data_IF_241101392259
#
_entry.id   IF_241101392259
#
_cell.length_a   1.000
_cell.length_b   1.000
_cell.length_c   1.000
_cell.angle_alpha   90.00
_cell.angle_beta   90.00
_cell.angle_gamma   90.00
#
_symmetry.space_group_name_H-M   'P 1'
#
loop_
_entity.id
_entity.type
_entity.pdbx_description
1 polymer ?
#
# COMPACT_ATOMS: atom_id res chain seq x y z
N UNK A 1 -15.80 30.64 -21.98
CA UNK A 1 -16.45 30.10 -20.48
C UNK A 1 -15.86 28.48 -21.13
N UNK A 2 -14.67 27.87 -20.28
CA UNK A 2 -14.36 26.75 -20.77
C UNK A 2 -15.16 25.87 -20.47
N UNK A 3 -15.77 24.90 -21.41
CA UNK A 3 -16.61 23.61 -20.93
C UNK A 3 -16.37 23.00 -19.70
N UNK A 4 -17.52 22.21 -19.24
CA UNK A 4 -16.96 21.49 -17.71
C UNK A 4 -16.27 20.27 -18.14
N UNK A 5 -16.25 19.45 -19.37
CA UNK A 5 -15.79 18.83 -19.81
C UNK A 5 -14.16 18.89 -19.88
N UNK A 6 -14.15 20.35 -20.66
CA UNK A 6 -12.90 20.29 -21.10
C UNK A 6 -11.79 20.26 -19.91
N UNK A 7 -12.63 21.43 -18.42
CA UNK A 7 -12.05 21.11 -17.31
C UNK A 7 -11.98 20.04 -16.49
N UNK A 8 -12.84 19.17 -16.88
CA UNK A 8 -12.78 17.48 -16.27
C UNK A 8 -11.51 16.59 -17.03
N UNK A 9 -11.44 17.46 -18.67
CA UNK A 9 -10.45 16.62 -19.28
C UNK A 9 -8.49 17.01 -18.79
N UNK A 10 -8.80 18.17 -18.26
CA UNK A 10 -8.03 19.04 -17.98
C UNK A 10 -7.54 18.32 -16.59
N UNK A 11 -7.89 18.44 -15.68
CA UNK A 11 -7.41 17.99 -14.46
C UNK A 11 -7.05 16.38 -14.34
N UNK A 12 -7.71 15.69 -15.60
CA UNK A 12 -6.97 14.49 -15.66
C UNK A 12 -6.05 14.40 -16.67
N UNK A 13 -5.64 14.82 -17.39
CA UNK A 13 -3.95 15.18 -18.20
C UNK A 13 -3.22 15.73 -17.20
N UNK A 14 -3.76 16.46 -16.15
CA UNK A 14 -3.04 17.28 -15.50
C UNK A 14 -2.17 16.30 -14.51
N UNK A 15 -3.02 15.44 -13.92
CA UNK A 15 -2.72 14.24 -12.87
C UNK A 15 -2.17 13.24 -12.87
N UNK A 16 -2.40 12.93 -15.19
CA UNK A 16 -1.32 11.99 -15.79
C UNK A 16 -0.01 12.68 -15.95
N UNK A 17 0.37 13.67 -15.75
CA UNK A 17 1.55 14.56 -16.47
C UNK A 17 1.97 14.95 -15.07
N UNK A 18 1.59 15.22 -14.16
CA UNK A 18 2.60 15.34 -12.32
C UNK A 18 3.14 13.99 -13.03
N UNK A 19 4.29 14.02 -12.79
CA UNK A 19 5.46 13.05 -12.05
C UNK A 19 4.90 12.87 -11.02
N UNK A 20 4.33 12.02 -10.19
CA UNK A 20 3.15 11.28 -9.07
C UNK A 20 4.10 12.34 -7.69
N UNK A 21 3.92 13.41 -7.80
CA UNK A 21 4.86 13.56 -6.03
C UNK A 21 3.97 12.78 -5.06
N UNK A 22 4.61 12.50 -4.35
CA UNK A 22 4.31 11.23 -3.53
C UNK A 22 3.44 11.17 -2.52
N UNK A 23 2.74 12.59 -2.75
CA UNK A 23 2.24 12.73 -1.77
C UNK A 23 0.40 12.78 -1.77
N UNK A 24 -0.13 11.83 -3.04
CA UNK A 24 -1.46 11.96 -3.14
C UNK A 24 -1.98 10.44 -2.95
N UNK A 25 -1.09 9.67 -1.92
CA UNK A 25 -1.70 8.47 -1.41
C UNK A 25 -3.15 8.80 -1.04
N UNK A 26 -3.57 9.96 -0.48
CA UNK A 26 -4.45 10.65 0.24
C UNK A 26 -5.98 10.37 -1.39
N UNK A 27 -5.36 11.00 -2.49
CA UNK A 27 -6.06 10.72 -3.83
C UNK A 27 -6.27 9.41 -3.88
N UNK A 28 -5.56 8.34 -4.00
CA UNK A 28 -5.93 7.11 -4.63
C UNK A 28 -6.58 6.67 -3.12
N UNK A 29 -6.68 6.90 -2.28
CA UNK A 29 -7.51 5.79 -0.87
C UNK A 29 -8.46 7.29 -0.67
N UNK A 30 -8.66 8.33 -0.87
CA UNK A 30 -9.85 8.64 -0.64
C UNK A 30 -11.71 7.88 -1.44
N UNK A 31 -11.48 7.17 -1.91
CA UNK A 31 -12.62 6.30 -2.44
C UNK A 31 -12.64 6.09 -3.60
N UNK A 32 -12.30 7.57 -4.29
CA UNK A 32 -12.29 7.92 -5.82
C UNK A 32 -11.41 6.74 -6.80
N UNK A 33 -10.59 5.76 -6.71
CA UNK A 33 -10.16 4.74 -6.74
C UNK A 33 -9.71 3.61 -6.54
N UNK A 34 -10.84 2.25 -6.91
CA UNK A 34 -10.47 1.18 -6.66
C UNK A 34 -9.08 0.17 -7.23
N UNK A 35 -8.61 0.79 -8.25
CA UNK A 35 -7.26 0.37 -8.50
C UNK A 35 -6.31 1.52 -8.71
N UNK A 36 -4.43 1.25 -8.04
CA UNK A 36 -3.58 1.75 -8.01
C UNK A 36 -2.65 0.79 -8.77
N UNK A 37 -2.05 1.28 -9.52
CA UNK A 37 -0.55 0.59 -10.50
C UNK A 37 0.72 1.24 -10.97
N UNK A 38 1.85 0.93 -10.69
CA UNK A 38 3.01 1.59 -10.70
C UNK A 38 3.07 2.80 -10.38
N UNK A 39 3.02 2.50 -8.92
CA UNK A 39 3.48 3.74 -7.32
C UNK A 39 4.85 3.32 -7.43
N UNK A 40 5.72 4.44 -6.78
CA UNK A 40 6.60 3.80 -5.78
C UNK A 40 6.40 4.87 -4.73
N UNK A 41 6.63 4.15 -3.68
CA UNK A 41 6.28 4.61 -2.36
C UNK A 41 8.09 4.44 -1.78
N UNK A 42 8.80 4.07 -2.39
CA UNK A 42 10.90 4.21 -1.92
C UNK A 42 10.93 5.18 -0.35
N UNK A 43 10.78 5.01 0.51
CA UNK A 43 10.32 5.78 2.20
C UNK A 43 9.55 6.49 2.01
N UNK A 44 8.22 6.44 1.26
CA UNK A 44 7.45 7.15 1.81
C UNK A 44 6.72 6.74 3.26
N UNK A 45 5.88 7.81 4.07
CA UNK A 45 5.48 7.78 5.27
C UNK A 45 4.26 7.38 5.16
N UNK A 46 3.53 6.62 5.52
CA UNK A 46 2.09 6.00 5.63
C UNK A 46 1.52 5.70 6.57
N UNK A 47 1.28 6.99 7.42
CA UNK A 47 0.64 6.94 8.73
C UNK A 47 -0.79 7.54 9.09
N UNK A 48 -1.26 6.49 9.92
CA UNK A 48 -2.74 7.02 10.27
C UNK A 48 -3.75 7.00 9.10
N UNK A 49 -3.65 6.40 8.27
CA UNK A 49 -4.40 5.52 6.54
C UNK A 49 -5.60 4.84 7.70
N UNK A 50 -7.04 4.87 6.60
CA UNK A 50 -7.48 3.65 6.56
C UNK A 50 -7.84 2.81 4.74
N UNK A 51 -7.24 1.99 4.44
CA UNK A 51 -7.64 1.67 3.00
C UNK A 51 -8.63 0.25 2.94
N UNK A 52 -9.78 0.57 2.20
CA UNK A 52 -10.69 0.21 2.00
C UNK A 52 -10.68 -0.95 0.24
N UNK A 53 -10.91 -1.72 0.60
CA UNK A 53 -11.32 -2.29 -1.38
C UNK A 53 -10.69 -1.86 -2.23
N UNK A 54 -8.86 -1.47 -2.09
CA UNK A 54 -8.04 -1.18 -3.24
C UNK A 54 -7.28 -1.85 -3.22
N UNK A 55 -7.02 -2.16 -5.04
CA UNK A 55 -6.01 -2.98 -5.39
C UNK A 55 -4.74 -2.24 -5.59
N UNK A 56 -3.60 -2.60 -5.17
CA UNK A 56 -2.49 -1.95 -5.41
C UNK A 56 -1.88 -3.03 -6.60
N UNK A 57 -1.08 -3.14 -7.50
CA UNK A 57 -0.59 -3.71 -8.65
C UNK A 57 0.76 -2.95 -9.12
N UNK A 58 2.14 -4.24 -9.11
CA UNK A 58 3.09 -3.50 -9.64
C UNK A 58 3.87 -2.42 -9.01
N UNK A 59 3.55 -1.89 -7.54
CA UNK A 59 4.09 -0.90 -6.81
C UNK A 59 5.52 -1.39 -5.99
N UNK A 60 6.01 -0.22 -5.60
CA UNK A 60 6.92 -0.39 -4.32
C UNK A 60 6.95 0.26 -3.39
N UNK A 61 6.78 -0.58 -2.41
CA UNK A 61 6.47 0.27 -1.13
C UNK A 61 7.99 -0.45 -0.40
N UNK A 62 9.22 -0.10 -1.05
CA UNK A 62 10.51 -0.77 -0.68
C UNK A 62 11.05 0.70 0.55
N UNK A 63 11.38 0.28 1.73
CA UNK A 63 12.15 0.76 2.64
C UNK A 63 10.82 1.82 3.51
N UNK A 64 9.54 1.71 3.20
CA UNK A 64 8.46 2.72 3.51
C UNK A 64 8.63 2.72 4.86
N UNK A 65 7.34 3.64 5.41
CA UNK A 65 6.87 3.43 6.29
C UNK A 65 5.91 3.72 6.98
N UNK A 66 5.30 2.25 7.40
CA UNK A 66 3.94 2.19 7.36
C UNK A 66 3.26 1.87 8.74
N UNK A 67 2.83 2.69 9.59
CA UNK A 67 2.33 3.25 10.78
C UNK A 67 0.92 3.51 11.13
N UNK A 68 0.27 2.74 12.08
CA UNK A 68 -0.95 3.13 12.65
C UNK A 68 -1.50 3.29 11.77
N UNK A 69 -1.48 2.45 10.73
CA UNK A 69 -2.92 2.36 9.49
C UNK A 69 -3.50 1.16 9.72
N UNK A 70 -4.39 0.96 8.50
CA UNK A 70 -5.46 -0.28 8.42
C UNK A 70 -5.68 -0.40 6.93
N UNK A 71 -5.60 -1.70 6.87
CA UNK A 71 -5.67 -2.34 5.28
C UNK A 71 -6.78 -3.46 5.25
N UNK A 72 -8.17 -3.12 4.80
CA UNK A 72 -9.09 -4.10 5.43
C UNK A 72 -9.52 -4.52 3.69
N UNK A 73 -9.68 -5.85 2.92
CA UNK A 73 -10.76 -5.87 1.34
C UNK A 73 -9.56 -5.79 0.72
N UNK A 74 -8.44 -5.80 0.46
CA UNK A 74 -7.50 -4.68 0.24
C UNK A 74 -6.28 -5.90 -0.77
N UNK A 75 -5.89 -5.45 -1.96
CA UNK A 75 -5.16 -6.79 -2.74
C UNK A 75 -3.96 -6.17 -3.09
N UNK A 76 -3.16 -6.87 -2.87
CA UNK A 76 -1.21 -6.57 -3.54
C UNK A 76 -1.03 -7.20 -4.32
N UNK A 77 -0.62 -7.27 -5.30
CA UNK A 77 -0.24 -7.58 -6.93
C UNK A 77 1.29 -7.63 -7.36
N UNK A 78 1.95 -8.85 -7.26
CA UNK A 78 3.30 -8.15 -8.02
C UNK A 78 4.08 -6.82 -6.94
N UNK A 79 3.82 -6.57 -6.59
CA UNK A 79 4.18 -5.60 -5.47
C UNK A 79 5.43 -5.86 -4.14
N UNK A 80 6.77 -5.05 -4.32
CA UNK A 80 7.40 -5.14 -2.98
C UNK A 80 7.30 -4.40 -1.72
N UNK A 81 7.75 -5.01 -0.94
CA UNK A 81 7.85 -4.48 0.65
C UNK A 81 9.31 -5.09 1.31
N UNK A 82 10.16 -4.34 0.04
CA UNK A 82 11.53 -4.97 0.91
C UNK A 82 11.96 -3.63 1.79
N UNK A 83 12.56 -4.15 3.11
CA UNK A 83 12.89 -2.98 4.28
C UNK A 83 12.34 -1.94 4.46
N UNK A 84 10.46 -2.70 4.31
CA UNK A 84 9.23 -2.16 4.98
C UNK A 84 9.34 -1.95 6.24
N UNK A 85 9.44 -1.29 6.94
CA UNK A 85 8.59 -1.08 8.14
C UNK A 85 7.15 -0.47 8.48
N UNK A 86 6.14 -1.93 9.12
CA UNK A 86 5.32 -2.35 9.78
C UNK A 86 5.22 -1.95 10.97
N UNK A 87 4.46 -1.10 11.94
CA UNK A 87 4.32 -0.77 13.35
C UNK A 87 2.79 -0.30 13.06
N UNK A 88 2.17 -0.97 14.37
CA UNK A 88 0.92 -0.69 14.92
C UNK A 88 -0.34 -0.65 13.49
N UNK A 89 -0.23 -2.12 13.04
CA UNK A 89 -0.80 -1.18 11.49
C UNK A 89 -1.51 -2.99 11.08
N UNK A 90 -2.75 -2.83 10.85
CA UNK A 90 -3.81 -4.03 10.50
C UNK A 90 -3.86 -4.16 9.55
N UNK A 91 -3.81 -5.28 8.76
CA UNK A 91 -4.07 -6.20 7.63
C UNK A 91 -5.66 -6.90 7.88
N UNK A 92 -6.62 -6.84 7.21
CA UNK A 92 -7.52 -7.38 7.34
C UNK A 92 -8.34 -7.80 5.96
N UNK A 93 -8.81 -9.55 5.89
CA UNK A 93 -9.30 -10.06 4.43
C UNK A 93 -8.33 -9.47 3.69
N UNK A 94 -6.98 -9.11 3.36
CA UNK A 94 -6.08 -9.13 3.07
C UNK A 94 -5.53 -10.17 1.73
N UNK A 95 -5.43 -9.95 0.50
CA UNK A 95 -5.06 -10.95 -0.63
C UNK A 95 -3.33 -10.16 -1.26
N UNK A 96 -2.25 -10.80 -0.68
CA UNK A 96 -0.83 -10.56 -1.29
C UNK A 96 -0.77 -12.10 -2.14
N UNK A 97 -0.21 -11.45 -3.80
CA UNK A 97 0.03 -12.17 -4.81
C UNK A 97 1.32 -11.67 -5.35
N UNK A 98 2.05 -12.75 -5.63
CA UNK A 98 3.79 -12.81 -6.75
C UNK A 98 4.11 -11.14 -5.72
N UNK A 99 4.30 -11.24 -4.21
CA UNK A 99 4.48 -9.89 -3.64
C UNK A 99 6.21 -10.33 -2.77
N UNK A 100 7.40 -9.51 -3.07
CA UNK A 100 8.52 -9.97 -2.41
C UNK A 100 8.39 -9.05 -0.83
N UNK A 101 8.46 -10.08 0.54
CA UNK A 101 8.25 -9.42 1.65
C UNK A 101 10.36 -9.57 2.48
N UNK A 102 10.96 -8.77 1.96
CA UNK A 102 12.37 -9.22 2.44
C UNK A 102 13.08 -8.27 3.43
N UNK A 103 13.75 -8.74 4.64
CA UNK A 103 14.37 -7.42 5.08
C UNK A 103 13.13 -6.65 5.75
N UNK A 104 12.08 -7.12 6.45
CA UNK A 104 11.01 -6.29 6.87
C UNK A 104 11.03 -6.09 8.34
N UNK A 105 11.05 -4.90 9.15
CA UNK A 105 10.88 -4.65 10.54
C UNK A 105 8.91 -4.78 10.52
N UNK A 106 8.72 -5.71 11.67
CA UNK A 106 7.24 -5.95 11.89
C UNK A 106 7.01 -5.86 13.48
N UNK A 107 6.34 -4.80 13.91
CA UNK A 107 6.23 -4.33 15.31
C UNK A 107 4.45 -4.56 15.61
N UNK A 108 4.02 -5.06 16.20
CA UNK A 108 2.63 -4.74 17.07
C UNK A 108 1.58 -4.61 16.01
N UNK A 109 1.90 -5.76 14.88
CA UNK A 109 1.00 -5.36 13.76
C UNK A 109 0.06 -6.42 13.93
N UNK A 110 -1.31 -6.74 13.54
CA UNK A 110 -2.29 -7.95 13.53
C UNK A 110 -2.87 -7.89 11.81
N UNK A 111 -2.68 -9.14 11.38
CA UNK A 111 -3.21 -9.89 10.37
C UNK A 111 -3.81 -10.67 10.22
N UNK A 112 -5.20 -10.41 10.23
CA UNK A 112 -6.52 -11.53 10.16
C UNK A 112 -6.62 -11.62 8.99
N UNK A 113 -7.33 -13.15 8.87
CA UNK A 113 -7.90 -13.25 7.58
C UNK A 113 -7.08 -12.93 6.34
N UNK A 114 -5.69 -13.22 5.67
CA UNK A 114 -5.25 -12.71 5.07
C UNK A 114 -4.50 -13.68 4.20
N UNK A 115 -4.18 -13.77 3.09
CA UNK A 115 -3.84 -14.93 2.49
C UNK A 115 -2.38 -14.37 1.53
N UNK A 116 -1.63 -15.03 1.71
CA UNK A 116 -0.07 -14.65 0.72
C UNK A 116 0.07 -16.34 -0.60
N UNK A 117 0.00 -15.66 -1.89
CA UNK A 117 -0.12 -16.88 -2.51
C UNK A 117 1.47 -16.63 -3.45
N UNK A 118 1.79 -17.50 -3.60
CA UNK A 118 3.62 -17.32 -4.36
C UNK A 118 4.44 -15.85 -3.68
N UNK A 119 4.54 -15.66 -2.68
CA UNK A 119 5.13 -14.62 -2.37
C UNK A 119 6.61 -14.68 -2.07
N UNK A 120 7.69 -14.36 -1.86
CA UNK A 120 9.00 -14.69 -1.63
C UNK A 120 8.89 -13.85 0.12
N UNK A 121 9.09 -14.67 1.24
CA UNK A 121 9.30 -13.68 2.36
C UNK A 121 10.88 -14.42 2.74
N UNK A 122 11.15 -13.52 3.28
CA UNK A 122 12.82 -13.59 3.84
C UNK A 122 13.88 -12.64 4.62
N UNK A 123 14.48 -13.33 5.80
CA UNK A 123 15.21 -12.31 6.60
C UNK A 123 14.66 -10.75 7.41
N UNK A 124 13.46 -11.27 7.43
CA UNK A 124 12.43 -10.08 7.95
C UNK A 124 12.65 -10.37 9.78
N UNK A 125 12.59 -9.49 10.15
CA UNK A 125 12.73 -8.86 11.58
C UNK A 125 11.12 -8.90 12.28
N UNK A 126 10.31 -10.10 13.35
CA UNK A 126 9.48 -9.85 13.94
C UNK A 126 9.56 -9.27 15.45
N UNK A 127 9.49 -8.17 15.73
CA UNK A 127 9.12 -8.05 17.21
C UNK A 127 7.55 -7.88 17.97
N UNK A 128 7.24 -8.91 18.93
CA UNK A 128 5.88 -8.95 18.97
C UNK A 128 5.71 -9.55 20.47
N UNK A 129 5.06 -9.14 21.64
CA UNK A 129 5.28 -9.51 23.09
C UNK A 129 4.02 -10.31 22.55
N UNK A 130 3.04 -10.24 21.24
CA UNK A 130 2.28 -11.58 21.35
C UNK A 130 2.13 -12.47 19.81
N UNK A 131 2.32 -13.72 19.46
CA UNK A 131 2.76 -14.74 18.13
C UNK A 131 2.09 -14.07 17.30
N UNK A 132 3.06 -13.63 16.06
CA UNK A 132 2.53 -13.81 15.09
C UNK A 132 2.81 -15.07 14.28
N UNK A 133 1.57 -15.41 13.90
CA UNK A 133 0.89 -17.01 13.01
C UNK A 133 1.18 -16.31 11.59
N UNK A 134 1.68 -16.47 11.05
CA UNK A 134 2.18 -16.37 9.28
C UNK A 134 1.53 -18.14 8.97
#
# INVERSE_FOLDING_TARGET
MISDEIKKLLSNITKSLTKVDVKDLDAFISGEFTHVTNIDFHRYEISHKEVINVKFSLSSFRGAFIMYSSFTNCSFVNCSFIATMFSNTRFTNCTFTDCVFRAMHIEDNVIRNCTFKNCFIGDNIFSSDESVSC
#
